data_IF_479469417524
#
_entry.id   IF_479469417524
#
_cell.length_a   1.000
_cell.length_b   1.000
_cell.length_c   1.000
_cell.angle_alpha   90.00
_cell.angle_beta   90.00
_cell.angle_gamma   90.00
#
_symmetry.space_group_name_H-M   'P 1'
#
loop_
_entity.id
_entity.type
_entity.pdbx_description
1 polymer ?
#
# COMPACT_ATOMS: atom_id res chain seq x y z
N UNK A 1 21.19 52.19 15.22
CA UNK A 1 20.31 50.94 15.04
C UNK A 1 19.54 50.42 13.81
N UNK A 2 20.66 51.16 13.09
CA UNK A 2 19.21 50.27 11.54
C UNK A 2 20.19 49.52 11.00
N UNK A 3 21.72 49.12 11.31
CA UNK A 3 22.10 48.22 10.84
C UNK A 3 22.48 46.74 11.53
N UNK A 4 21.46 46.83 12.60
CA UNK A 4 20.70 45.41 13.45
C UNK A 4 19.81 45.34 12.90
N UNK A 5 18.90 45.84 12.36
CA UNK A 5 17.79 45.66 11.69
C UNK A 5 17.99 44.54 10.04
N UNK A 6 18.84 45.11 9.45
CA UNK A 6 19.24 44.39 8.02
C UNK A 6 19.75 43.18 8.31
N UNK A 7 20.89 43.04 9.38
CA UNK A 7 21.20 41.69 9.50
C UNK A 7 20.10 40.39 9.57
N UNK A 8 19.26 41.17 10.30
CA UNK A 8 18.08 39.97 10.67
C UNK A 8 17.32 39.69 9.48
N UNK A 9 17.07 40.84 9.00
CA UNK A 9 16.11 40.26 7.78
C UNK A 9 17.46 39.33 6.55
N UNK A 10 18.44 39.52 6.62
CA UNK A 10 19.13 38.51 5.94
C UNK A 10 18.92 37.18 6.63
N UNK A 11 18.86 37.18 8.39
CA UNK A 11 18.84 35.15 8.49
C UNK A 11 17.13 35.09 8.30
N UNK A 12 16.56 35.71 7.67
CA UNK A 12 15.38 35.50 7.05
C UNK A 12 15.32 34.64 5.94
N UNK A 13 15.70 35.30 4.73
CA UNK A 13 16.42 35.38 3.83
C UNK A 13 16.46 33.65 3.73
N UNK A 14 17.35 32.87 4.40
CA UNK A 14 18.19 32.09 4.52
C UNK A 14 17.49 30.35 5.52
N UNK A 15 16.03 31.14 5.73
CA UNK A 15 15.11 30.09 6.50
C UNK A 15 14.06 29.29 5.24
N UNK A 16 14.06 30.29 4.06
CA UNK A 16 13.12 29.58 2.63
C UNK A 16 13.80 28.74 2.05
N UNK A 17 15.01 28.36 2.51
CA UNK A 17 15.80 26.68 1.97
C UNK A 17 14.63 25.38 2.52
N UNK A 18 14.17 24.64 1.07
CA UNK A 18 13.62 23.81 0.75
C UNK A 18 11.93 23.89 0.94
N UNK A 19 11.66 24.46 -0.35
CA UNK A 19 10.52 23.73 -1.01
C UNK A 19 11.06 22.84 -1.79
N UNK A 20 10.64 21.50 -1.49
CA UNK A 20 11.45 19.91 -2.02
C UNK A 20 10.91 20.00 -3.31
N UNK A 21 11.24 20.32 -4.11
CA UNK A 21 10.82 20.12 -5.56
C UNK A 21 9.72 18.99 -5.99
N UNK A 22 8.68 18.50 -6.29
CA UNK A 22 7.85 17.61 -6.82
C UNK A 22 8.81 16.95 -7.65
N UNK A 23 10.07 17.47 -8.40
CA UNK A 23 10.73 16.77 -9.34
C UNK A 23 11.67 15.45 -9.27
N UNK A 24 11.49 15.02 -7.44
CA UNK A 24 12.01 14.21 -6.96
C UNK A 24 11.60 12.74 -7.20
N UNK A 25 10.44 12.83 -7.53
CA UNK A 25 10.15 11.32 -8.10
C UNK A 25 10.60 10.25 -8.98
N UNK A 26 11.44 10.93 -10.09
CA UNK A 26 12.31 10.55 -10.78
C UNK A 26 13.31 9.96 -10.67
N UNK A 27 14.24 10.61 -9.64
CA UNK A 27 15.31 10.22 -9.42
C UNK A 27 15.19 9.29 -8.00
N UNK A 28 13.82 9.27 -6.83
CA UNK A 28 13.53 8.40 -5.71
C UNK A 28 13.43 7.11 -6.56
N UNK A 29 12.45 6.71 -7.65
CA UNK A 29 12.16 5.75 -8.37
C UNK A 29 13.53 5.29 -8.62
N UNK A 30 14.57 5.53 -9.29
CA UNK A 30 15.95 5.20 -9.75
C UNK A 30 16.63 4.72 -8.62
N UNK A 31 16.43 5.16 -7.60
CA UNK A 31 17.01 4.49 -6.52
C UNK A 31 15.92 3.54 -5.44
N UNK A 32 14.62 3.64 -5.63
CA UNK A 32 14.04 2.53 -5.26
C UNK A 32 14.47 1.17 -5.87
N UNK A 33 14.11 1.31 -7.53
CA UNK A 33 14.19 0.13 -8.68
C UNK A 33 15.74 -0.75 -7.98
N UNK A 34 16.56 0.15 -7.73
CA UNK A 34 17.86 -0.12 -7.65
C UNK A 34 17.78 -1.84 -5.74
N UNK A 35 17.04 -0.65 -5.45
CA UNK A 35 16.46 -1.38 -3.70
C UNK A 35 16.03 -2.41 -3.77
N UNK A 36 14.90 -2.42 -4.55
CA UNK A 36 14.05 -3.31 -5.34
C UNK A 36 14.56 -4.82 -5.76
N UNK A 37 15.35 -4.54 -6.98
CA UNK A 37 16.35 -5.45 -7.49
C UNK A 37 17.20 -6.07 -6.14
N UNK A 38 18.16 -5.57 -5.71
CA UNK A 38 18.87 -6.05 -4.63
C UNK A 38 18.54 -7.31 -3.70
N UNK A 39 16.95 -6.47 -2.90
CA UNK A 39 16.04 -7.60 -2.05
C UNK A 39 15.62 -8.57 -3.02
N UNK A 40 15.53 -8.31 -4.23
CA UNK A 40 15.17 -9.37 -5.30
C UNK A 40 16.10 -10.45 -5.44
N UNK A 41 17.16 -9.85 -5.42
CA UNK A 41 18.13 -11.28 -5.60
C UNK A 41 19.00 -12.00 -4.21
N UNK A 42 18.43 -11.20 -3.20
CA UNK A 42 18.56 -11.90 -1.61
C UNK A 42 18.16 -12.64 -1.65
N UNK A 43 16.74 -12.37 -1.87
CA UNK A 43 15.58 -13.69 -1.59
C UNK A 43 15.63 -14.32 -2.36
N UNK A 44 15.80 -14.56 -4.17
CA UNK A 44 16.21 -15.76 -4.69
C UNK A 44 17.54 -16.59 -4.43
N UNK A 45 18.14 -16.02 -3.63
CA UNK A 45 19.36 -16.74 -3.23
C UNK A 45 19.17 -17.22 -2.30
N UNK A 46 17.98 -16.52 -1.14
CA UNK A 46 17.82 -17.29 0.17
C UNK A 46 16.83 -18.46 0.00
N UNK A 47 15.60 -18.70 -1.05
CA UNK A 47 15.42 -19.62 -1.08
C UNK A 47 16.21 -20.63 -1.95
N UNK A 48 17.22 -20.41 -2.99
CA UNK A 48 17.79 -21.32 -3.23
C UNK A 48 18.87 -22.15 -2.08
N UNK A 49 19.03 -21.48 -1.50
CA UNK A 49 20.32 -21.89 -0.23
C UNK A 49 19.13 -22.87 0.80
N UNK A 50 17.76 -22.34 0.74
CA UNK A 50 17.22 -22.69 2.33
C UNK A 50 16.25 -23.87 1.65
N UNK A 51 16.08 -24.54 0.69
CA UNK A 51 15.31 -25.55 0.25
C UNK A 51 13.70 -25.07 -0.25
N UNK A 52 14.12 -24.08 -0.65
CA UNK A 52 12.66 -23.18 -1.03
C UNK A 52 12.02 -22.26 -0.21
N UNK A 53 12.63 -22.38 0.85
CA UNK A 53 12.29 -22.05 2.15
C UNK A 53 12.22 -20.41 1.90
N UNK A 54 11.23 -19.50 2.39
CA UNK A 54 11.20 -17.84 1.80
C UNK A 54 11.76 -17.02 3.46
N UNK A 55 12.51 -15.63 3.33
CA UNK A 55 12.48 -15.25 4.30
C UNK A 55 11.76 -14.20 4.86
N UNK A 56 10.48 -14.90 5.42
CA UNK A 56 9.20 -13.96 5.79
C UNK A 56 9.21 -14.02 7.11
N UNK A 57 8.01 -13.08 7.80
CA UNK A 57 7.51 -13.16 9.33
C UNK A 57 6.45 -14.34 9.16
N UNK A 58 6.60 -15.17 10.03
CA UNK A 58 4.93 -15.71 10.01
C UNK A 58 3.96 -15.15 10.82
N UNK A 59 2.75 -14.81 9.80
CA UNK A 59 1.19 -14.30 9.82
C UNK A 59 0.23 -15.59 9.97
N UNK A 60 -0.62 -14.62 10.65
CA UNK A 60 -2.08 -15.42 10.60
C UNK A 60 -2.34 -16.11 9.13
N UNK A 61 -2.96 -17.49 9.21
CA UNK A 61 -3.43 -17.98 8.04
C UNK A 61 -4.53 -16.85 7.46
N UNK A 62 -5.19 -16.14 8.09
CA UNK A 62 -6.15 -15.47 7.62
C UNK A 62 -5.83 -14.03 7.54
N UNK A 63 -4.66 -13.74 7.09
CA UNK A 63 -3.78 -12.42 7.08
C UNK A 63 -4.45 -12.11 5.34
N UNK A 64 -4.69 -10.95 4.77
CA UNK A 64 -4.93 -10.91 3.47
C UNK A 64 -3.71 -11.02 2.55
N UNK A 65 -3.56 -11.46 1.58
CA UNK A 65 -2.43 -11.95 0.41
C UNK A 65 -1.25 -11.16 0.45
N UNK A 66 -1.99 -9.62 0.37
CA UNK A 66 -0.79 -8.40 0.13
C UNK A 66 0.14 -7.94 1.42
N UNK A 67 -0.73 -8.50 2.32
CA UNK A 67 0.22 -8.11 4.10
C UNK A 67 0.64 -9.51 4.71
N UNK A 68 0.25 -10.44 3.68
CA UNK A 68 0.61 -11.95 4.27
C UNK A 68 2.46 -12.13 4.76
N UNK A 69 2.91 -11.64 3.33
CA UNK A 69 4.33 -12.44 2.89
C UNK A 69 5.04 -11.66 3.58
N UNK A 70 5.11 -11.06 4.63
CA UNK A 70 6.26 -9.63 4.77
C UNK A 70 7.53 -10.18 5.11
N UNK A 71 8.86 -9.83 3.94
CA UNK A 71 10.14 -10.49 4.83
C UNK A 71 10.68 -9.80 5.51
N UNK A 72 11.59 -11.16 6.32
CA UNK A 72 11.98 -10.97 7.45
C UNK A 72 13.56 -10.54 7.12
N UNK A 73 14.35 -9.66 7.35
CA UNK A 73 15.60 -8.74 6.66
C UNK A 73 16.47 -9.32 7.79
N UNK A 74 16.12 -9.83 8.94
CA UNK A 74 16.86 -10.38 9.87
C UNK A 74 17.37 -11.56 9.31
N UNK A 75 16.56 -12.91 8.55
CA UNK A 75 17.19 -13.68 7.82
C UNK A 75 18.25 -13.68 7.06
N UNK A 76 17.96 -12.68 5.92
CA UNK A 76 18.49 -12.09 5.09
C UNK A 76 20.20 -11.86 5.48
N UNK A 77 20.12 -10.87 6.49
CA UNK A 77 21.83 -10.29 7.09
C UNK A 77 22.16 -11.28 7.38
N UNK A 78 21.38 -12.46 8.13
CA UNK A 78 21.84 -13.36 8.86
C UNK A 78 22.84 -14.60 8.23
N UNK A 79 22.38 -15.28 6.89
CA UNK A 79 22.40 -15.72 5.75
C UNK A 79 23.68 -14.50 4.86
N UNK A 80 24.36 -13.30 5.25
CA UNK A 80 25.28 -12.66 4.68
C UNK A 80 24.49 -12.74 3.28
N UNK A 81 23.09 -12.27 2.96
CA UNK A 81 23.13 -12.23 1.50
C UNK A 81 22.43 -10.40 1.20
N UNK A 82 22.87 -9.93 2.44
CA UNK A 82 22.81 -8.57 2.49
C UNK A 82 23.44 -7.87 3.51
N UNK A 83 24.07 -6.64 3.41
CA UNK A 83 25.10 -6.22 4.10
C UNK A 83 24.01 -4.75 5.03
N UNK A 84 22.62 -4.33 4.39
CA UNK A 84 21.81 -3.65 4.95
C UNK A 84 20.82 -3.48 4.66
N UNK A 85 19.74 -2.85 5.35
CA UNK A 85 18.28 -3.00 5.02
C UNK A 85 18.36 -1.93 4.39
N UNK A 86 17.25 -1.86 3.18
CA UNK A 86 17.16 -0.44 2.17
C UNK A 86 17.13 0.68 3.12
N UNK A 87 17.23 1.49 2.55
CA UNK A 87 16.63 3.24 3.25
C UNK A 87 15.40 4.01 3.18
N UNK A 88 14.68 2.53 2.09
CA UNK A 88 13.14 2.97 1.70
C UNK A 88 12.51 1.96 2.32
N UNK A 89 12.92 0.81 3.49
CA UNK A 89 12.12 0.16 3.95
C UNK A 89 11.94 0.76 5.31
N UNK A 90 10.52 -0.02 5.66
CA UNK A 90 9.84 0.82 7.26
C UNK A 90 11.09 0.55 8.25
N UNK A 91 11.65 -0.74 8.04
CA UNK A 91 12.85 -1.07 9.52
C UNK A 91 13.90 -0.21 9.82
N UNK A 92 14.36 0.28 8.07
CA UNK A 92 15.29 1.50 8.36
C UNK A 92 14.48 2.90 8.08
N UNK A 93 13.45 3.39 8.63
CA UNK A 93 12.86 4.59 8.98
C UNK A 93 11.94 4.66 7.86
N UNK A 94 12.14 4.10 6.49
CA UNK A 94 11.46 4.34 5.28
C UNK A 94 10.03 4.59 5.27
N UNK A 95 9.37 4.54 3.89
CA UNK A 95 8.15 4.13 4.07
C UNK A 95 7.16 3.10 3.17
N UNK A 96 8.33 2.04 3.04
CA UNK A 96 7.78 0.96 2.16
C UNK A 96 7.48 -0.11 3.66
N UNK A 97 7.08 -1.12 3.09
CA UNK A 97 6.80 -2.41 3.97
C UNK A 97 7.28 -3.82 2.99
N UNK A 98 8.96 -4.34 2.84
CA UNK A 98 8.72 -4.88 1.81
C UNK A 98 7.87 -6.51 2.01
N UNK A 99 7.28 -6.63 1.00
CA UNK A 99 6.45 -7.94 0.60
C UNK A 99 6.85 -8.84 0.01
N UNK A 100 6.53 -10.27 -0.15
CA UNK A 100 6.60 -11.40 -1.13
C UNK A 100 4.91 -11.72 -2.02
N UNK A 101 5.48 -11.38 -3.28
CA UNK A 101 4.02 -11.99 -3.72
C UNK A 101 4.04 -13.31 -4.72
N UNK A 102 3.27 -14.10 -4.91
CA UNK A 102 2.98 -14.99 -6.33
C UNK A 102 4.52 -15.98 -4.96
N UNK A 103 4.48 -16.37 -3.67
CA UNK A 103 4.97 -17.29 -3.50
C UNK A 103 5.06 -18.49 -3.30
N UNK A 104 4.27 -19.19 -3.91
CA UNK A 104 3.55 -20.60 -4.12
C UNK A 104 4.34 -21.46 -5.28
N UNK A 105 5.23 -20.11 -6.57
CA UNK A 105 5.32 -20.18 -7.83
C UNK A 105 7.00 -19.82 -7.88
N UNK A 106 7.10 -17.90 -7.89
CA UNK A 106 7.95 -17.49 -8.27
C UNK A 106 7.86 -16.18 -7.12
N UNK A 107 8.44 -16.63 -5.85
CA UNK A 107 8.41 -15.07 -4.96
C UNK A 107 9.21 -13.69 -5.74
N UNK A 108 8.06 -13.01 -6.05
CA UNK A 108 8.22 -11.69 -5.96
C UNK A 108 8.21 -10.62 -5.21
N UNK A 109 9.74 -9.61 -4.98
CA UNK A 109 9.88 -8.83 -3.99
C UNK A 109 8.48 -7.30 -4.59
N UNK A 110 7.99 -6.91 -3.41
CA UNK A 110 6.60 -5.77 -3.80
C UNK A 110 6.92 -5.05 -2.57
N UNK A 111 6.10 -4.09 -2.44
CA UNK A 111 6.23 -3.28 -1.12
C UNK A 111 4.55 -2.41 -0.56
N UNK A 112 4.30 -2.59 0.51
CA UNK A 112 3.13 -1.89 0.49
C UNK A 112 3.41 -0.19 0.82
N UNK A 113 3.08 0.67 0.43
CA UNK A 113 2.98 2.08 1.13
C UNK A 113 2.40 1.95 2.53
N UNK A 114 3.31 2.38 3.26
CA UNK A 114 2.36 2.50 5.09
C UNK A 114 2.28 3.47 4.85
N UNK A 115 1.90 4.87 4.00
CA UNK A 115 0.97 6.06 3.81
C UNK A 115 -0.21 5.56 4.25
N UNK A 116 -0.67 5.15 2.99
CA UNK A 116 -1.76 4.33 2.52
C UNK A 116 -2.02 3.33 3.97
N UNK A 117 -1.55 2.81 4.41
CA UNK A 117 -1.94 2.06 5.70
C UNK A 117 -2.12 2.79 6.96
N UNK A 118 -1.31 4.14 6.87
CA UNK A 118 -1.49 5.04 7.84
C UNK A 118 -2.89 5.75 7.75
N UNK A 119 -3.01 6.02 6.36
CA UNK A 119 -4.57 6.12 6.48
C UNK A 119 -5.66 5.74 6.77
N UNK A 120 -5.79 4.52 6.40
CA UNK A 120 -6.88 3.07 6.87
C UNK A 120 -6.38 3.37 8.62
N UNK A 121 -5.57 2.96 9.13
CA UNK A 121 -5.28 2.87 10.70
C UNK A 121 -6.23 4.11 11.24
N UNK A 122 -5.78 5.24 10.61
CA UNK A 122 -6.80 6.80 11.62
C UNK A 122 -7.71 6.43 11.55
N UNK A 123 -8.49 5.87 10.62
CA UNK A 123 -10.01 6.19 10.14
C UNK A 123 -10.39 4.43 10.66
N UNK A 124 -9.65 3.52 10.87
CA UNK A 124 -10.11 2.03 11.94
C UNK A 124 -10.28 2.48 13.11
N UNK A 125 -9.36 3.60 13.68
CA UNK A 125 -9.20 3.95 15.42
C UNK A 125 -10.29 5.43 15.73
N UNK A 126 -10.80 6.16 14.42
CA UNK A 126 -11.95 6.88 14.48
C UNK A 126 -13.67 5.56 14.69
N UNK A 127 -13.48 4.50 13.43
CA UNK A 127 -14.20 3.82 13.81
C UNK A 127 -14.33 2.62 15.17
N UNK A 128 -13.24 2.43 15.71
CA UNK A 128 -13.30 1.61 16.79
C UNK A 128 -14.04 2.68 17.70
N UNK A 129 -13.25 3.95 17.93
CA UNK A 129 -13.77 4.79 18.96
C UNK A 129 -15.45 4.78 18.53
N UNK A 130 -15.87 4.83 17.39
CA UNK A 130 -17.85 4.75 17.52
C UNK A 130 -18.31 3.57 17.59
N UNK A 131 -17.61 2.64 17.99
CA UNK A 131 -17.82 1.31 17.77
C UNK A 131 -17.98 0.88 19.31
N UNK A 132 -17.09 1.88 20.27
CA UNK A 132 -17.19 1.41 21.62
C UNK A 132 -18.41 1.89 22.18
N UNK A 133 -19.20 2.50 21.41
CA UNK A 133 -20.30 2.93 21.86
C UNK A 133 -21.90 2.83 21.44
N UNK A 134 -21.64 2.27 20.36
CA UNK A 134 -22.14 1.41 19.05
C UNK A 134 -22.67 0.18 18.78
N UNK A 135 -23.60 -0.69 18.53
CA UNK A 135 -23.71 -1.73 18.43
C UNK A 135 -23.22 -2.59 17.19
N UNK A 136 -23.28 -1.93 16.36
CA UNK A 136 -23.11 -2.11 14.39
C UNK A 136 -21.95 -0.54 14.11
N UNK A 137 -21.16 -1.06 13.05
CA UNK A 137 -20.88 -0.10 12.45
C UNK A 137 -21.80 0.62 11.48
N UNK A 138 -21.38 2.18 10.87
CA UNK A 138 -21.75 3.29 10.32
C UNK A 138 -22.70 2.92 9.02
N UNK A 139 -22.42 1.85 8.77
CA UNK A 139 -22.76 1.03 7.25
C UNK A 139 -23.60 2.37 6.48
N UNK A 140 -23.70 2.53 5.30
CA UNK A 140 -24.28 3.34 4.37
C UNK A 140 -24.92 2.47 3.14
N UNK A 141 -24.71 3.07 2.20
CA UNK A 141 -25.07 2.25 0.81
C UNK A 141 -24.31 0.68 0.57
N UNK A 142 -24.96 -0.21 -0.30
CA UNK A 142 -24.62 -1.48 0.19
C UNK A 142 -23.83 -1.35 -1.76
N UNK A 143 -22.78 -1.43 -1.88
CA UNK A 143 -21.78 -1.23 -3.09
C UNK A 143 -21.42 -2.74 -3.73
N UNK A 144 -21.40 -4.17 -3.10
CA UNK A 144 -21.37 -5.47 -3.23
C UNK A 144 -22.16 -6.13 -1.64
N UNK A 145 -22.21 -7.77 -2.52
CA UNK A 145 -22.33 -8.25 -1.15
C UNK A 145 -21.23 -8.15 -0.20
N UNK A 146 -21.75 -8.31 1.26
CA UNK A 146 -20.74 -7.86 2.22
C UNK A 146 -20.03 -6.99 2.06
N UNK A 147 -20.44 -5.67 1.47
CA UNK A 147 -19.41 -4.09 1.28
C UNK A 147 -20.07 -2.72 0.98
N UNK A 148 -20.21 -2.11 1.88
CA UNK A 148 -20.54 -1.16 1.56
C UNK A 148 -20.03 0.43 1.93
N UNK A 149 -20.32 1.51 1.92
CA UNK A 149 -20.00 2.81 2.12
C UNK A 149 -20.29 2.82 3.53
N UNK A 150 -19.44 3.98 3.81
CA UNK A 150 -19.51 4.43 5.87
C UNK A 150 -20.70 5.93 5.54
N UNK A 151 -21.50 5.85 6.50
CA UNK A 151 -21.62 6.70 6.92
C UNK A 151 -20.65 7.96 7.41
N UNK A 152 -20.13 8.28 6.81
CA UNK A 152 -19.00 9.92 7.10
C UNK A 152 -19.33 10.74 7.88
N UNK A 153 -21.04 11.04 8.44
CA UNK A 153 -21.58 11.68 9.30
C UNK A 153 -21.35 11.69 10.61
N UNK A 154 -21.10 9.93 10.44
CA UNK A 154 -21.43 9.36 11.60
C UNK A 154 -19.80 8.95 12.52
N UNK A 155 -18.97 9.21 11.98
CA UNK A 155 -18.10 9.26 11.96
C UNK A 155 -17.08 10.66 12.15
N UNK A 156 -17.63 12.00 12.21
CA UNK A 156 -17.67 13.24 12.48
C UNK A 156 -16.66 13.36 11.27
N UNK A 157 -16.39 12.66 10.25
CA UNK A 157 -16.17 13.36 9.28
C UNK A 157 -16.88 14.50 8.23
N UNK A 158 -16.11 15.37 7.43
CA UNK A 158 -16.70 16.00 6.19
C UNK A 158 -17.44 15.72 5.01
N UNK A 159 -16.52 14.89 4.50
CA UNK A 159 -16.72 14.05 3.34
C UNK A 159 -16.57 12.42 3.30
N UNK A 160 -17.06 12.03 2.66
CA UNK A 160 -16.62 10.61 2.28
C UNK A 160 -15.39 9.53 2.60
N UNK A 161 -14.62 9.11 3.61
CA UNK A 161 -13.29 8.78 3.66
C UNK A 161 -12.55 8.23 2.35
N UNK A 162 -11.59 8.68 1.77
CA UNK A 162 -10.22 7.68 0.97
C UNK A 162 -9.44 7.88 1.43
N UNK A 163 -8.11 7.14 1.01
CA UNK A 163 -7.49 7.04 0.95
C UNK A 163 -6.43 8.00 -0.76
N UNK A 164 -5.14 8.17 -0.59
CA UNK A 164 -4.30 8.60 -1.72
C UNK A 164 -3.94 7.70 -2.32
N UNK A 165 -4.28 7.29 -3.71
CA UNK A 165 -3.84 6.66 -4.65
C UNK A 165 -1.88 6.10 -4.39
N UNK A 166 -1.35 5.43 -4.55
CA UNK A 166 0.10 5.01 -4.56
C UNK A 166 0.55 4.95 -6.00
N UNK A 167 -0.59 4.94 -7.02
CA UNK A 167 -0.48 4.87 -8.49
C UNK A 167 -0.25 5.96 -9.09
N UNK A 168 -1.29 6.69 -9.20
CA UNK A 168 -2.05 7.75 -9.69
C UNK A 168 -2.55 8.95 -8.93
N UNK A 169 -2.85 10.11 -9.75
CA UNK A 169 -3.63 11.71 -8.50
C UNK A 169 -4.81 10.90 -7.99
N UNK A 170 -5.51 9.81 -8.23
CA UNK A 170 -7.33 9.67 -7.89
C UNK A 170 -7.03 9.28 -6.27
N UNK A 171 -8.25 9.76 -5.95
CA UNK A 171 -8.81 9.37 -4.48
C UNK A 171 -9.52 7.79 -4.38
N UNK A 172 -9.04 7.19 -3.65
CA UNK A 172 -9.70 5.83 -3.58
C UNK A 172 -10.75 5.39 -2.49
N UNK A 173 -11.63 5.08 -2.76
CA UNK A 173 -12.88 5.37 -1.91
C UNK A 173 -12.53 4.26 -0.69
N UNK A 174 -13.04 5.01 0.67
CA UNK A 174 -12.65 3.25 1.71
C UNK A 174 -14.35 3.29 1.96
N UNK A 175 -14.12 1.37 2.08
CA UNK A 175 -15.16 1.07 2.01
C UNK A 175 -15.30 0.02 3.37
N UNK A 176 -16.60 -0.45 3.51
CA UNK A 176 -16.44 -1.50 5.16
C UNK A 176 -16.71 -2.78 4.62
N UNK A 177 -16.20 -3.78 5.65
CA UNK A 177 -17.22 -5.04 4.88
C UNK A 177 -18.23 -5.41 6.09
N UNK A 178 -18.58 -6.67 6.59
CA UNK A 178 -19.38 -6.84 7.46
C UNK A 178 -18.60 -7.66 8.45
N UNK A 179 -17.33 -7.38 8.59
CA UNK A 179 -16.46 -7.77 10.25
C UNK A 179 -16.20 -6.62 10.70
N UNK A 180 -16.38 -5.66 9.93
CA UNK A 180 -15.96 -4.32 10.36
C UNK A 180 -14.83 -3.83 10.50
N UNK A 181 -14.10 -4.04 8.75
CA UNK A 181 -12.63 -4.50 8.70
C UNK A 181 -12.43 -3.38 7.28
N UNK A 182 -11.87 -2.17 7.16
CA UNK A 182 -11.90 -1.25 6.33
C UNK A 182 -11.27 -1.77 5.36
N UNK A 183 -11.70 -1.35 4.25
CA UNK A 183 -11.28 -1.84 2.78
C UNK A 183 -10.95 -0.84 1.53
N UNK A 184 -10.03 -0.49 0.83
CA UNK A 184 -9.83 0.34 -0.55
C UNK A 184 -10.68 -0.33 -1.67
N UNK A 185 -11.18 0.61 -1.97
CA UNK A 185 -11.53 0.64 -3.72
C UNK A 185 -10.87 1.13 -4.98
N UNK A 186 -10.26 -0.14 -5.16
CA UNK A 186 -9.40 -0.34 -6.49
C UNK A 186 -10.09 -0.56 -7.78
N UNK A 187 -11.14 -0.28 -8.08
CA UNK A 187 -11.94 -0.48 -8.81
C UNK A 187 -11.57 0.76 -10.23
N UNK A 188 -11.30 1.90 -9.95
CA UNK A 188 -10.78 2.77 -10.20
C UNK A 188 -9.53 2.62 -10.87
N UNK A 189 -8.21 2.38 -10.39
CA UNK A 189 -7.20 2.06 -10.81
C UNK A 189 -6.99 0.57 -11.57
N UNK A 190 -7.67 -0.12 -11.19
CA UNK A 190 -7.64 -1.49 -12.03
C UNK A 190 -8.51 -1.21 -13.49
N UNK A 191 -10.05 -0.45 -13.73
CA UNK A 191 -10.42 -0.24 -14.57
C UNK A 191 -9.05 0.90 -15.93
N UNK A 192 -8.44 1.77 -15.09
CA UNK A 192 -7.76 2.45 -15.97
C UNK A 192 -6.49 1.35 -16.68
N UNK A 193 -6.09 0.81 -16.06
CA UNK A 193 -5.29 -0.54 -16.16
C UNK A 193 -5.40 -1.77 -17.42
N UNK A 194 -6.80 -1.60 -16.92
CA UNK A 194 -7.41 -2.76 -18.03
C UNK A 194 -7.58 -2.21 -19.59
N UNK A 195 -8.01 -0.71 -19.46
CA UNK A 195 -8.08 0.06 -20.52
C UNK A 195 -6.71 0.00 -21.52
N UNK A 196 -5.58 0.10 -20.39
CA UNK A 196 -4.08 0.69 -21.03
C UNK A 196 -3.70 -0.10 -21.32
N UNK A 197 -3.69 -1.50 -20.61
CA UNK A 197 -2.70 -2.71 -21.05
C UNK A 197 -3.45 -3.92 -21.52
N UNK A 198 -2.86 -4.24 -22.64
CA UNK A 198 -2.95 -5.44 -22.91
C UNK A 198 -3.17 -6.70 -21.37
N UNK A 199 -4.39 -7.41 -21.75
CA UNK A 199 -4.69 -8.55 -20.40
C UNK A 199 -5.33 -10.00 -21.35
N UNK A 200 -5.48 -11.08 -20.62
CA UNK A 200 -6.46 -11.88 -21.12
C UNK A 200 -7.05 -12.46 -19.81
N UNK A 201 -7.58 -11.58 -18.63
CA UNK A 201 -8.12 -12.08 -17.55
C UNK A 201 -10.03 -12.13 -18.22
N UNK A 202 -10.08 -12.90 -17.33
CA UNK A 202 -11.25 -13.23 -17.84
C UNK A 202 -12.76 -13.22 -16.35
N UNK A 203 -14.24 -12.95 -16.48
CA UNK A 203 -14.89 -13.05 -15.51
C UNK A 203 -14.42 -14.72 -15.03
N UNK A 204 -14.60 -14.50 -13.46
CA UNK A 204 -13.38 -15.49 -12.23
C UNK A 204 -12.48 -15.48 -12.15
N UNK A 205 -11.53 -14.26 -12.72
CA UNK A 205 -10.38 -14.14 -12.40
C UNK A 205 -10.15 -13.19 -11.66
N UNK A 206 -9.13 -13.44 -10.39
CA UNK A 206 -8.82 -12.05 -10.06
C UNK A 206 -7.69 -11.49 -10.73
N UNK A 207 -8.31 -10.33 -10.74
CA UNK A 207 -7.73 -8.96 -12.10
C UNK A 207 -6.57 -8.31 -11.12
N UNK A 208 -6.63 -8.37 -9.51
CA UNK A 208 -5.39 -7.66 -8.97
C UNK A 208 -4.18 -7.55 -9.37
N UNK A 209 -3.69 -8.73 -10.03
CA UNK A 209 -2.71 -8.86 -10.66
C UNK A 209 -2.06 -7.94 -11.26
N UNK A 210 -2.57 -7.61 -12.38
CA UNK A 210 -2.45 -6.18 -13.23
C UNK A 210 -1.83 -5.38 -12.56
N UNK A 211 -2.23 -4.85 -11.34
CA UNK A 211 -1.53 -3.76 -10.84
C UNK A 211 -0.11 -4.19 -10.29
N UNK A 212 0.03 -5.00 -10.01
CA UNK A 212 1.47 -5.52 -9.31
C UNK A 212 2.22 -6.43 -10.37
N UNK A 213 1.56 -6.06 -11.53
CA UNK A 213 2.59 -6.86 -12.79
C UNK A 213 3.18 -4.88 -13.38
N UNK A 214 2.52 -4.37 -12.96
CA UNK A 214 2.98 -2.73 -13.61
C UNK A 214 3.49 -1.52 -12.32
N UNK A 215 3.59 -2.32 -11.25
CA UNK A 215 3.78 -1.55 -10.22
C UNK A 215 4.51 -2.02 -9.11
N UNK A 216 5.65 -1.69 -8.53
CA UNK A 216 6.02 -2.45 -7.34
C UNK A 216 5.17 -2.43 -6.07
N UNK A 217 4.43 -1.54 -5.82
CA UNK A 217 2.91 -1.52 -5.25
C UNK A 217 2.28 -2.49 -4.97
N UNK A 218 1.71 -3.27 -3.79
CA UNK A 218 0.87 -3.70 -4.10
C UNK A 218 -0.42 -3.21 -3.21
N UNK A 219 -1.64 -3.86 -3.79
CA UNK A 219 -2.78 -3.43 -3.17
C UNK A 219 -3.17 -3.61 -2.16
N UNK A 220 -2.54 -2.90 -1.01
CA UNK A 220 -3.04 -3.57 0.65
C UNK A 220 -4.59 -3.08 0.90
N UNK A 221 -4.73 -3.89 1.93
CA UNK A 221 -6.82 -3.29 2.53
C UNK A 221 -7.69 -3.46 1.20
N UNK A 222 -7.55 -4.92 0.46
CA UNK A 222 -7.94 -4.87 -0.87
C UNK A 222 -8.62 -6.34 -1.07
N UNK A 223 -9.83 -6.79 -1.54
CA UNK A 223 -10.34 -7.91 -1.88
C UNK A 223 -10.10 -8.39 -3.33
N UNK A 224 -10.64 -9.40 -3.32
CA UNK A 224 -10.40 -9.76 -5.17
C UNK A 224 -11.47 -8.98 -6.06
N UNK A 225 -11.45 -8.83 -7.18
CA UNK A 225 -11.90 -8.38 -7.90
C UNK A 225 -12.19 -9.10 -9.45
N UNK A 226 -13.11 -9.33 -10.17
CA UNK A 226 -13.32 -9.66 -11.13
C UNK A 226 -13.48 -8.73 -12.50
N UNK A 227 -14.12 -9.61 -13.57
CA UNK A 227 -14.49 -8.82 -14.98
C UNK A 227 -16.06 -9.15 -14.66
N UNK A 228 -16.53 -8.19 -14.84
CA UNK A 228 -18.33 -7.92 -15.18
C UNK A 228 -18.58 -7.31 -16.53
N UNK A 229 -18.64 -7.80 -17.43
CA UNK A 229 -18.96 -7.18 -18.87
C UNK A 229 -17.96 -5.67 -19.01
N UNK A 230 -16.78 -6.41 -18.67
CA UNK A 230 -16.05 -5.60 -19.09
C UNK A 230 -15.50 -4.73 -18.15
N UNK A 231 -16.16 -4.56 -17.15
CA UNK A 231 -15.85 -3.61 -15.76
C UNK A 231 -15.30 -4.52 -14.56
N UNK A 232 -14.39 -3.87 -13.73
CA UNK A 232 -13.76 -4.00 -12.59
C UNK A 232 -15.10 -4.14 -11.28
N UNK A 233 -15.73 -5.12 -10.51
CA UNK A 233 -16.54 -5.62 -9.75
C UNK A 233 -15.64 -6.38 -8.30
N UNK A 234 -16.37 -6.39 -7.29
CA UNK A 234 -16.10 -7.26 -6.05
C UNK A 234 -16.44 -8.23 -6.28
N UNK A 235 -15.60 -9.35 -6.39
CA UNK A 235 -16.09 -11.10 -6.08
C UNK A 235 -15.45 -10.95 -4.92
N UNK A 236 -15.90 -10.75 -3.59
CA UNK A 236 -15.45 -11.44 -1.97
C UNK A 236 -15.86 -12.82 -2.56
N UNK A 237 -14.90 -13.35 -1.45
CA UNK A 237 -15.00 -15.75 -1.66
C UNK A 237 -16.15 -15.82 -0.56
#
# INVERSE_FOLDING_TARGET
MIHKNLLLILFLLLLTGCMYPSDNLSRNQVANDAQLNMVQQAVNQYVAQNDGRIPIYTKENDTPIYQKYIIDFNLLKQNNLIQTVPGTAFENGGVYQYVLIDVETEPLVKVIDLRVSDQIRELQQRLNIYLSDNTYPPFGEKIAEGIYTLKHEELNLETPPYVDSPYSTNKLPVLIDTNGELLIDYRLELFQLLESKEHNYKEGDDIRKIITDHSPIVPAYSIPYTLQDGEPVFSPE
#
